data_IF_455635051107
#
_entry.id   IF_455635051107
#
_cell.length_a   1.000
_cell.length_b   1.000
_cell.length_c   1.000
_cell.angle_alpha   90.00
_cell.angle_beta   90.00
_cell.angle_gamma   90.00
#
_symmetry.space_group_name_H-M   'P 1'
#
loop_
_entity.id
_entity.type
_entity.pdbx_description
1 polymer ?
#
# COMPACT_ATOMS: atom_id res chain seq x y z
N UNK A 1 59.73 20.41 1.04
CA UNK A 1 58.90 20.70 -0.05
C UNK A 1 57.76 19.93 0.11
N UNK A 2 56.64 20.37 1.16
CA UNK A 2 55.31 19.40 1.43
C UNK A 2 54.27 18.99 0.93
N UNK A 3 54.24 17.82 0.17
CA UNK A 3 53.09 17.36 -0.84
C UNK A 3 52.00 17.08 0.45
N UNK A 4 50.72 18.23 -0.10
CA UNK A 4 49.95 18.69 0.02
C UNK A 4 48.66 17.32 -0.12
N UNK A 5 48.54 16.54 0.25
CA UNK A 5 47.48 15.15 0.22
C UNK A 5 46.29 16.02 -0.02
N UNK A 6 45.33 16.03 -1.20
CA UNK A 6 44.06 16.98 -1.19
C UNK A 6 43.15 15.11 -0.66
N UNK A 7 42.68 15.52 0.40
CA UNK A 7 41.69 14.83 0.94
C UNK A 7 40.65 14.74 -0.50
N UNK A 8 40.33 13.45 -0.39
CA UNK A 8 39.02 12.98 -1.20
C UNK A 8 37.50 13.11 -0.17
N UNK A 9 37.09 14.55 -0.57
CA UNK A 9 35.83 15.15 -0.16
C UNK A 9 35.12 13.98 -1.09
N UNK A 10 34.72 12.88 -1.48
CA UNK A 10 33.89 11.80 -1.91
C UNK A 10 33.19 11.20 -1.62
N UNK A 11 32.91 11.17 0.18
CA UNK A 11 32.19 10.59 0.93
C UNK A 11 30.56 10.85 1.42
N UNK A 12 30.28 12.13 1.45
CA UNK A 12 29.49 12.96 1.66
C UNK A 12 27.88 13.07 1.49
N UNK A 13 27.83 12.48 -0.16
CA UNK A 13 26.63 12.09 -0.44
C UNK A 13 26.62 10.93 -1.51
N UNK A 14 26.55 9.62 -0.63
CA UNK A 14 25.59 8.71 -1.09
C UNK A 14 24.35 8.91 -0.35
N UNK A 15 23.49 9.92 -1.54
CA UNK A 15 21.98 10.18 -1.19
C UNK A 15 21.41 8.39 -1.28
N UNK A 16 21.64 7.53 -0.36
CA UNK A 16 20.39 6.41 -0.77
C UNK A 16 19.23 6.89 -0.99
N UNK A 17 19.21 7.12 -2.12
CA UNK A 17 17.86 6.76 -2.66
C UNK A 17 17.08 5.94 -2.07
N UNK A 18 15.61 6.38 -1.15
CA UNK A 18 15.09 5.56 -0.56
C UNK A 18 14.27 5.04 -1.97
N UNK A 19 14.03 3.82 -2.16
CA UNK A 19 13.03 3.89 -3.39
C UNK A 19 11.91 3.66 -2.83
N UNK A 20 10.85 3.98 -3.76
CA UNK A 20 9.37 4.12 -3.54
C UNK A 20 8.87 2.63 -4.15
N UNK A 21 8.04 2.28 -3.11
CA UNK A 21 7.29 1.12 -3.86
C UNK A 21 5.89 1.13 -4.19
N UNK A 22 5.37 0.16 -5.11
CA UNK A 22 4.12 0.32 -5.55
C UNK A 22 3.57 -0.86 -5.20
N UNK A 23 2.29 -0.97 -4.23
CA UNK A 23 1.87 -2.43 -3.88
C UNK A 23 0.44 -2.42 -4.04
N UNK A 24 0.17 -3.71 -4.45
CA UNK A 24 -1.41 -3.91 -4.84
C UNK A 24 -1.61 -5.44 -3.95
N UNK A 25 -2.61 -5.07 -3.12
CA UNK A 25 -3.31 -6.45 -2.71
C UNK A 25 -4.91 -6.39 -2.38
N UNK A 26 -4.89 -8.09 -2.95
CA UNK A 26 -6.52 -8.35 -3.88
C UNK A 26 -6.84 -9.33 -2.77
N UNK A 27 -8.14 -9.02 -2.44
CA UNK A 27 -9.14 -10.07 -1.51
C UNK A 27 -8.90 -11.62 -2.30
N UNK A 28 -8.85 -12.46 -1.61
CA UNK A 28 -9.47 -14.28 -1.79
C UNK A 28 -10.35 -14.54 -2.67
N UNK A 29 -10.01 -14.73 -3.91
CA UNK A 29 -11.17 -15.17 -4.79
C UNK A 29 -11.69 -13.64 -5.37
N UNK A 30 -11.06 -12.80 -5.20
CA UNK A 30 -11.70 -11.36 -5.62
C UNK A 30 -12.96 -10.92 -5.29
N UNK A 31 -13.16 -11.29 -4.32
CA UNK A 31 -14.37 -10.75 -3.80
C UNK A 31 -14.66 -9.29 -3.52
N UNK A 32 -15.69 -8.46 -3.83
CA UNK A 32 -15.70 -7.18 -4.16
C UNK A 32 -16.13 -6.65 -2.76
N UNK A 33 -15.96 -6.32 -1.66
CA UNK A 33 -16.23 -6.14 -0.28
C UNK A 33 -15.35 -4.96 0.24
N UNK A 34 -14.42 -4.70 -0.54
CA UNK A 34 -13.85 -3.24 0.07
C UNK A 34 -14.53 -1.94 -0.03
N UNK A 35 -15.09 -1.28 -1.00
CA UNK A 35 -15.20 -0.51 -1.68
C UNK A 35 -16.36 -0.23 -0.56
N UNK A 36 -16.24 -0.29 0.91
CA UNK A 36 -17.91 0.23 1.61
C UNK A 36 -17.00 1.12 2.57
N UNK A 37 -18.01 1.79 2.90
CA UNK A 37 -17.31 3.17 3.92
C UNK A 37 -16.36 2.40 5.25
N UNK A 38 -17.36 1.88 5.87
CA UNK A 38 -16.77 1.03 7.68
C UNK A 38 -15.58 0.21 7.06
N UNK A 39 -15.15 -0.56 5.73
CA UNK A 39 -14.04 -1.49 5.63
C UNK A 39 -13.02 -0.12 4.95
N UNK A 40 -13.69 0.89 4.49
CA UNK A 40 -12.22 1.69 3.85
C UNK A 40 -11.68 2.44 4.61
N UNK A 41 -12.62 2.58 5.63
CA UNK A 41 -12.10 3.59 7.08
C UNK A 41 -10.89 2.59 7.81
N UNK A 42 -11.23 1.35 7.76
CA UNK A 42 -10.84 0.79 8.50
C UNK A 42 -8.93 0.01 7.94
N UNK A 43 -9.61 0.39 6.27
CA UNK A 43 -7.64 -0.12 5.80
C UNK A 43 -7.39 0.88 6.04
N UNK A 44 -7.96 2.56 5.17
CA UNK A 44 -6.84 3.45 5.90
C UNK A 44 -6.42 3.73 7.31
N UNK A 45 -6.78 3.61 8.34
CA UNK A 45 -6.36 3.88 9.38
C UNK A 45 -5.36 2.85 10.01
N UNK A 46 -5.43 1.67 8.96
CA UNK A 46 -4.33 0.71 9.71
C UNK A 46 -3.15 0.87 8.18
N UNK A 47 -3.46 2.00 7.40
CA UNK A 47 -2.14 2.30 6.35
C UNK A 47 -1.48 3.20 6.95
N UNK A 48 -2.36 4.28 7.75
CA UNK A 48 -1.74 5.62 8.79
C UNK A 48 -1.12 4.78 9.62
N UNK A 49 -1.10 4.12 10.44
CA UNK A 49 -0.46 3.27 11.69
C UNK A 49 0.77 2.42 10.93
N UNK A 50 0.96 2.36 9.51
CA UNK A 50 1.88 2.02 9.31
C UNK A 50 3.52 2.38 9.29
N UNK A 51 3.78 3.70 9.76
CA UNK A 51 4.97 4.24 9.66
C UNK A 51 5.30 3.57 10.99
N UNK A 52 4.42 4.65 12.22
CA UNK A 52 4.84 3.83 13.54
C UNK A 52 5.08 2.30 13.75
N UNK A 53 4.22 1.36 13.07
CA UNK A 53 4.00 -0.06 13.20
C UNK A 53 5.11 -0.54 12.98
N UNK A 54 5.38 -0.24 11.53
CA UNK A 54 6.62 -1.24 10.63
C UNK A 54 7.37 -0.38 9.98
N UNK A 55 7.50 0.79 9.69
CA UNK A 55 8.16 1.91 9.70
C UNK A 55 8.10 1.91 8.29
N UNK A 56 6.80 1.98 7.53
CA UNK A 56 6.61 2.48 5.98
C UNK A 56 6.15 3.47 6.36
N UNK A 57 6.26 4.66 5.28
CA UNK A 57 5.92 5.81 5.10
C UNK A 57 4.18 4.81 3.66
N UNK A 58 2.96 5.79 3.98
CA UNK A 58 2.51 5.53 2.53
C UNK A 58 1.72 7.29 2.59
N UNK A 59 1.77 6.50 0.86
CA UNK A 59 1.67 8.03 0.12
C UNK A 59 0.00 7.97 -0.47
N UNK A 60 -0.03 7.95 -1.50
CA UNK A 60 -1.53 8.32 -2.28
C UNK A 60 -1.93 6.36 -2.44
N UNK A 61 -3.16 6.18 -2.27
CA UNK A 61 -3.86 5.14 -2.06
C UNK A 61 -5.08 4.89 -3.11
N UNK A 62 -5.65 3.76 -3.65
CA UNK A 62 -7.13 3.47 -4.49
C UNK A 62 -7.54 2.40 -4.02
N UNK A 63 -8.77 2.73 -3.08
CA UNK A 63 -9.32 1.28 -2.80
C UNK A 63 -10.92 1.11 -3.87
N UNK A 64 -9.74 -0.55 -4.76
CA UNK A 64 -11.42 -0.40 -5.74
C UNK A 64 -12.04 -1.92 -4.52
N UNK A 65 -13.48 -2.16 -5.33
CA UNK A 65 -14.18 -3.25 -4.93
C UNK A 65 -13.75 -4.36 -4.10
N UNK A 66 -12.44 -5.48 -5.20
CA UNK A 66 -11.32 -6.02 -4.61
C UNK A 66 -10.17 -6.22 -4.40
N UNK A 67 -9.42 -4.93 -4.45
CA UNK A 67 -7.99 -5.04 -4.08
C UNK A 67 -7.72 -3.13 -3.58
N UNK A 68 -6.60 -3.41 -3.37
CA UNK A 68 -6.32 -1.66 -2.63
C UNK A 68 -4.94 -1.89 -3.67
N UNK A 69 -4.87 -0.41 -4.09
CA UNK A 69 -3.56 0.40 -4.81
C UNK A 69 -2.94 0.94 -3.35
N UNK A 70 -1.62 1.09 -3.44
CA UNK A 70 -0.77 2.24 -2.70
C UNK A 70 0.25 2.53 -2.58
N UNK A 71 1.17 3.26 -2.40
CA UNK A 71 2.87 3.78 -2.62
C UNK A 71 3.27 3.87 -1.28
N UNK A 72 4.33 3.09 -1.32
CA UNK A 72 5.03 3.40 0.12
C UNK A 72 6.02 3.28 0.11
N UNK A 73 7.32 4.11 1.23
CA UNK A 73 8.23 4.13 0.90
C UNK A 73 9.24 3.34 2.33
N UNK A 74 9.97 2.74 2.39
CA UNK A 74 10.65 2.28 3.98
C UNK A 74 11.46 3.27 4.36
N UNK A 75 11.37 3.59 5.63
CA UNK A 75 11.82 4.30 6.71
C UNK A 75 13.62 3.64 7.21
N UNK A 76 14.37 4.27 8.19
CA UNK A 76 14.98 3.73 8.86
C UNK A 76 14.66 2.22 9.87
N UNK A 77 15.04 1.53 9.59
CA UNK A 77 14.84 0.23 10.71
C UNK A 77 13.68 -0.03 10.22
N UNK A 78 12.86 -0.12 9.23
CA UNK A 78 11.74 -1.00 8.57
C UNK A 78 11.71 -2.41 8.81
N UNK A 79 10.59 -2.92 8.91
CA UNK A 79 10.27 -3.98 9.05
C UNK A 79 10.58 -4.08 7.05
N UNK A 80 10.56 -5.61 6.77
CA UNK A 80 10.82 -6.20 5.80
C UNK A 80 9.35 -5.95 5.29
N UNK A 81 8.90 -5.47 3.54
CA UNK A 81 7.92 -5.38 3.09
C UNK A 81 6.84 -6.60 3.33
N UNK A 82 7.18 -7.85 3.48
CA UNK A 82 6.87 -8.83 3.65
C UNK A 82 6.06 -9.38 5.12
N UNK A 83 6.79 -8.96 5.71
CA UNK A 83 6.73 -8.41 7.62
C UNK A 83 5.27 -7.85 7.81
N UNK A 84 5.49 -6.34 6.81
CA UNK A 84 4.62 -5.35 7.18
C UNK A 84 3.47 -6.01 6.54
N UNK A 85 3.84 -6.14 5.23
CA UNK A 85 1.96 -6.88 4.24
C UNK A 85 1.57 -8.04 4.78
N UNK A 86 1.85 -9.06 5.19
CA UNK A 86 2.03 -10.20 6.56
C UNK A 86 0.72 -9.63 8.00
N UNK A 87 1.36 -9.01 8.54
CA UNK A 87 0.65 -7.82 9.42
C UNK A 87 -0.67 -7.11 9.08
N UNK A 88 -0.23 -6.06 8.04
CA UNK A 88 -1.35 -5.50 7.74
C UNK A 88 -2.34 -6.38 7.43
N UNK A 89 -2.38 -6.93 6.44
CA UNK A 89 -3.98 -8.61 6.00
C UNK A 89 -4.04 -9.35 7.14
N UNK A 90 -3.35 -9.41 8.53
CA UNK A 90 -4.05 -9.78 9.39
C UNK A 90 -4.92 -8.97 10.50
N UNK A 91 -4.24 -7.56 10.47
CA UNK A 91 -4.91 -6.54 11.58
C UNK A 91 -6.39 -6.14 10.63
N UNK A 92 -6.00 -6.09 9.27
CA UNK A 92 -7.44 -5.53 8.64
C UNK A 92 -8.34 -7.23 8.48
N UNK A 93 -7.64 -7.68 8.86
CA UNK A 93 -8.78 -9.14 8.13
C UNK A 93 -9.67 -9.51 9.71
N UNK A 94 -9.13 -9.42 10.53
CA UNK A 94 -9.76 -8.80 12.21
C UNK A 94 -10.61 -7.85 12.46
N UNK A 95 -9.94 -6.77 11.65
CA UNK A 95 -11.28 -5.62 12.06
C UNK A 95 -12.42 -5.78 10.89
N UNK A 96 -12.13 -6.12 9.49
CA UNK A 96 -13.13 -6.08 9.28
C UNK A 96 -14.35 -7.19 8.89
N UNK A 97 -13.85 -8.25 9.37
CA UNK A 97 -14.54 -9.73 10.24
C UNK A 97 -15.70 -9.01 11.47
N UNK A 98 -14.81 -8.20 11.70
CA UNK A 98 -15.84 -7.88 13.00
C UNK A 98 -17.05 -6.69 12.39
N UNK A 99 -17.06 -6.06 11.60
CA UNK A 99 -18.22 -5.13 10.99
C UNK A 99 -18.73 -6.01 9.58
N UNK A 100 -18.43 -7.13 9.25
CA UNK A 100 -18.98 -7.96 8.16
C UNK A 100 -20.17 -8.84 8.80
N UNK A 101 -21.27 -8.56 8.49
CA UNK A 101 -22.75 -9.55 8.80
C UNK A 101 -22.11 -11.19 9.10
N UNK A 102 -22.49 -11.62 9.87
CA UNK A 102 -22.30 -13.30 10.55
C UNK A 102 -22.98 -13.93 9.21
N UNK A 103 -22.38 -15.22 8.70
CA UNK A 103 -23.69 -15.87 7.73
C UNK A 103 -23.89 -16.21 9.18
N UNK A 104 -25.94 -16.09 8.54
CA UNK A 104 -26.60 -17.24 9.44
C UNK A 104 -26.42 -18.94 9.64
N UNK A 105 -25.81 -19.08 8.76
CA UNK A 105 -25.60 -20.91 8.63
C UNK A 105 -23.97 -21.00 9.02
N UNK A 106 -23.29 -21.22 10.24
CA UNK A 106 -22.37 -21.81 10.58
C UNK A 106 -22.23 -23.31 10.36
N UNK A 107 -22.45 -23.86 8.92
CA UNK A 107 -22.28 -25.27 8.90
C UNK A 107 -20.82 -25.35 7.84
N UNK A 108 -20.05 -25.78 8.63
CA UNK A 108 -18.35 -26.34 8.07
C UNK A 108 -17.85 -25.36 7.20
N UNK A 109 -16.97 -24.30 7.91
CA UNK A 109 -15.97 -23.43 7.08
C UNK A 109 -14.45 -24.31 7.21
N UNK A 110 -13.94 -24.70 5.87
CA UNK A 110 -13.04 -25.06 6.02
C UNK A 110 -12.16 -23.92 6.32
N UNK A 111 -10.62 -24.07 6.60
CA UNK A 111 -9.93 -22.55 7.14
C UNK A 111 -9.22 -21.83 5.49
N UNK A 112 -9.70 -22.41 4.47
CA UNK A 112 -9.67 -22.11 3.55
C UNK A 112 -10.72 -20.93 2.89
N UNK A 113 -11.66 -20.90 3.76
CA UNK A 113 -13.22 -19.90 2.93
C UNK A 113 -13.27 -18.71 4.07
N UNK A 114 -11.97 -19.06 5.02
CA UNK A 114 -12.07 -17.43 6.04
C UNK A 114 -11.14 -16.72 5.50
N UNK A 115 -10.62 -16.86 4.69
CA UNK A 115 -9.21 -15.58 4.16
C UNK A 115 -10.12 -14.65 3.39
N UNK A 116 -9.45 -13.32 3.78
CA UNK A 116 -10.06 -11.97 3.46
C UNK A 116 -8.98 -11.68 1.81
N UNK A 117 -7.96 -12.03 2.58
CA UNK A 117 -6.55 -11.83 1.40
C UNK A 117 -6.08 -13.11 0.78
N UNK A 118 -5.73 -12.93 -0.10
CA UNK A 118 -5.02 -13.91 -1.03
C UNK A 118 -3.64 -13.97 -0.71
N UNK A 119 -2.84 -14.70 -0.48
CA UNK A 119 -1.46 -15.09 0.40
C UNK A 119 -0.43 -14.19 -0.19
N UNK A 120 -0.54 -13.83 -1.69
CA UNK A 120 0.30 -13.15 -2.32
C UNK A 120 -0.13 -11.67 -2.32
N UNK A 121 1.18 -10.89 -2.63
CA UNK A 121 0.60 -9.74 -2.76
C UNK A 121 2.03 -8.86 -3.92
N UNK A 122 1.59 -8.04 -4.80
CA UNK A 122 2.37 -7.69 -5.92
C UNK A 122 2.64 -6.30 -5.54
N UNK A 123 4.06 -6.11 -5.61
CA UNK A 123 5.15 -5.17 -5.33
C UNK A 123 5.81 -4.94 -6.56
N UNK A 124 6.48 -3.29 -6.93
CA UNK A 124 7.37 -2.86 -7.94
C UNK A 124 7.61 -1.94 -7.10
N UNK A 125 9.05 -2.02 -7.39
CA UNK A 125 10.19 -0.66 -6.95
C UNK A 125 10.01 0.27 -8.23
N UNK A 126 9.90 1.60 -7.42
CA UNK A 126 9.56 2.57 -8.54
C UNK A 126 10.88 3.23 -8.52
N UNK A 127 11.79 3.47 -9.65
CA UNK A 127 13.21 4.09 -9.70
C UNK A 127 13.26 5.59 -10.29
N UNK A 128 12.69 6.31 -10.29
CA UNK A 128 12.20 7.27 -11.03
C UNK A 128 10.87 8.19 -10.66
N UNK A 129 10.70 9.49 -10.87
CA UNK A 129 9.66 10.24 -10.94
C UNK A 129 8.93 9.50 -12.10
N UNK A 130 9.36 9.55 -13.18
CA UNK A 130 8.36 9.55 -14.21
C UNK A 130 7.36 8.48 -14.32
N UNK A 131 8.56 7.12 -13.80
CA UNK A 131 7.65 5.68 -13.33
C UNK A 131 6.77 5.85 -11.86
N UNK A 132 7.05 6.84 -11.73
CA UNK A 132 5.67 7.11 -10.04
C UNK A 132 4.19 7.67 -10.69
N UNK A 133 4.73 8.98 -11.93
CA UNK A 133 3.43 9.29 -11.95
C UNK A 133 2.81 8.16 -13.23
N UNK A 134 3.89 7.69 -14.08
CA UNK A 134 2.93 6.83 -15.11
C UNK A 134 2.41 6.01 -14.22
N UNK A 135 2.55 4.92 -13.00
CA UNK A 135 2.25 4.39 -12.10
C UNK A 135 0.93 4.88 -11.55
N UNK A 136 0.59 5.89 -11.49
CA UNK A 136 0.11 6.40 -10.40
C UNK A 136 -1.08 7.13 -11.35
N UNK A 137 -0.92 7.53 -12.61
CA UNK A 137 -1.97 8.01 -13.74
C UNK A 137 -2.94 6.41 -13.73
N UNK A 138 -1.66 5.58 -13.67
CA UNK A 138 -2.30 4.14 -14.07
C UNK A 138 -3.76 3.74 -13.05
N UNK A 139 -3.09 4.23 -12.00
CA UNK A 139 -3.78 3.55 -11.08
C UNK A 139 -5.24 4.51 -10.53
N UNK A 140 -4.77 5.92 -10.57
CA UNK A 140 -5.75 6.72 -10.72
C UNK A 140 -6.78 6.85 -11.27
N UNK A 141 -7.26 6.08 -12.66
CA UNK A 141 -7.85 5.74 -13.75
C UNK A 141 -8.52 4.51 -13.36
N UNK A 142 -8.00 3.76 -12.52
CA UNK A 142 -8.41 2.40 -12.30
C UNK A 142 -10.67 2.31 -12.39
N UNK A 143 -10.92 3.19 -11.17
CA UNK A 143 -12.17 3.38 -10.94
C UNK A 143 -13.17 3.43 -12.25
N UNK A 144 -12.63 4.56 -12.88
CA UNK A 144 -12.85 5.48 -14.22
C UNK A 144 -13.08 3.63 -15.06
N UNK A 145 -12.52 3.13 -15.52
CA UNK A 145 -11.82 2.25 -16.57
C UNK A 145 -12.96 0.61 -15.77
N UNK A 146 -12.64 0.43 -14.67
CA UNK A 146 -13.98 -0.38 -14.27
C UNK A 146 -15.30 0.04 -14.45
N UNK A 147 -16.25 1.19 -14.65
CA UNK A 147 -17.17 1.77 -14.91
C UNK A 147 -17.48 1.98 -13.63
N UNK A 148 -17.12 2.16 -12.70
CA UNK A 148 -17.61 2.20 -11.11
C UNK A 148 -17.58 3.92 -10.90
N UNK A 149 -17.05 4.83 -11.48
CA UNK A 149 -17.11 6.19 -11.17
C UNK A 149 -17.26 6.56 -12.74
N UNK A 150 -17.78 8.01 -12.86
CA UNK A 150 -17.80 8.64 -14.39
C UNK A 150 -16.44 9.66 -14.54
N UNK A 151 -15.62 9.79 -13.40
CA UNK A 151 -14.30 10.22 -13.17
C UNK A 151 -13.80 9.64 -11.67
N UNK A 152 -12.55 10.65 -11.77
CA UNK A 152 -11.43 9.73 -10.84
C UNK A 152 -12.11 10.75 -9.53
N UNK A 153 -13.23 11.70 -9.50
CA UNK A 153 -13.47 12.47 -8.53
C UNK A 153 -13.93 12.03 -8.08
N UNK A 154 -14.97 11.02 -8.52
CA UNK A 154 -16.42 10.69 -8.14
C UNK A 154 -16.09 9.73 -7.18
N UNK A 155 -15.13 9.11 -7.45
CA UNK A 155 -14.45 7.69 -6.68
C UNK A 155 -14.27 8.20 -5.28
N UNK A 156 -14.88 7.73 -4.45
CA UNK A 156 -14.73 8.15 -2.71
C UNK A 156 -13.60 7.72 -1.80
N UNK A 157 -12.90 6.45 -2.39
CA UNK A 157 -12.28 5.41 -2.07
C UNK A 157 -10.55 5.69 -2.49
N UNK A 158 -10.44 6.94 -2.18
CA UNK A 158 -8.85 7.14 -2.72
C UNK A 158 -8.29 8.07 -1.94
N UNK A 159 -6.85 8.58 -1.55
CA UNK A 159 -6.31 9.68 -0.83
C UNK A 159 -4.57 9.72 -0.97
N UNK A 160 -4.57 10.14 0.20
CA UNK A 160 -2.94 10.37 0.17
C UNK A 160 -2.99 10.51 1.88
N UNK A 161 -1.69 9.56 2.19
CA UNK A 161 -1.48 9.61 3.92
C UNK A 161 -0.13 10.84 4.25
N UNK A 162 0.40 10.39 3.12
CA UNK A 162 1.61 11.59 3.02
C UNK A 162 2.19 12.05 1.99
N UNK A 163 2.54 12.74 1.56
CA UNK A 163 4.28 13.00 0.77
C UNK A 163 5.26 12.20 1.05
N UNK A 164 5.20 11.21 0.27
CA UNK A 164 6.38 10.89 -0.26
C UNK A 164 7.53 11.66 -0.94
N UNK A 165 8.98 11.24 -0.19
CA UNK A 165 9.99 12.00 -0.91
C UNK A 165 10.30 11.44 -2.34
N UNK A 166 10.07 12.38 -3.17
CA UNK A 166 10.47 11.86 -4.41
C UNK A 166 11.75 11.92 -4.82
N UNK A 167 12.14 10.55 -5.57
CA UNK A 167 13.39 10.20 -5.58
C UNK A 167 13.81 11.39 -6.68
N UNK A 168 14.85 12.00 -6.69
CA UNK A 168 15.40 13.44 -7.36
C UNK A 168 15.30 12.88 -8.70
#
# INVERSE_FOLDING_TARGET
MAGMHKHLQRLDRILIEIPNYFVTVCTFRRRPILARAAIAEILVDELRRARERHGWAIGSYVIMPDHVHFFCALERDAKTLSDFMREWKSWTSRRIRAVLPRPATAATKTSVDTSLWQREFFDHVLRSEESFQEKWNYVRDNPVRAGLAPSFNDWPYFGRIESLEQCP
#
